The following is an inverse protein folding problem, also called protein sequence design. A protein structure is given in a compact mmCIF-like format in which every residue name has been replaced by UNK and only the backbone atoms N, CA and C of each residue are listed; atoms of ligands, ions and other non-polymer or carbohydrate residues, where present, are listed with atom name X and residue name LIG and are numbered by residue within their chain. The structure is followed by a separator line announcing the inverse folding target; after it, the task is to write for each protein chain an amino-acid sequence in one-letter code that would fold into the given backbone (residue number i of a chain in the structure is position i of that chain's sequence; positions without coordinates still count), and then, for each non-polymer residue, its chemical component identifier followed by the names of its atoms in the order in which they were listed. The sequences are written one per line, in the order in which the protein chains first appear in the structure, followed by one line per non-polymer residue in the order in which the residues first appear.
data_IF_805417193643
#
_entry.id   IF_805417193643
#
_cell.length_a   1.000
_cell.length_b   1.000
_cell.length_c   1.000
_cell.angle_alpha   90.00
_cell.angle_beta   90.00
_cell.angle_gamma   90.00
#
_symmetry.space_group_name_H-M   'P 1'
#
loop_
_entity.id
_entity.type
_entity.pdbx_description
1 polymer ?
#
# COMPACT_ATOMS: atom_id res chain seq x y z
N UNK A 1 4.83 7.97 -19.37
CA UNK A 1 5.58 7.19 -17.72
C UNK A 1 3.78 6.67 -17.42
N UNK A 2 3.35 5.68 -17.59
CA UNK A 2 1.98 4.51 -16.80
C UNK A 2 2.88 3.88 -15.87
N UNK A 3 3.71 4.48 -14.78
CA UNK A 3 4.13 3.98 -13.30
C UNK A 3 2.92 3.53 -12.80
N UNK A 4 2.44 2.52 -11.89
CA UNK A 4 1.75 2.39 -11.14
C UNK A 4 2.51 3.52 -9.95
N UNK A 5 1.18 4.11 -8.91
CA UNK A 5 2.04 5.26 -8.02
C UNK A 5 2.56 4.98 -7.27
N UNK A 6 2.01 3.67 -6.50
CA UNK A 6 2.39 2.38 -5.11
C UNK A 6 3.47 2.15 -5.97
N UNK A 7 4.02 2.04 -7.04
CA UNK A 7 5.36 0.96 -7.22
C UNK A 7 6.64 2.00 -7.09
N UNK A 8 7.23 1.30 -6.11
CA UNK A 8 9.04 1.86 -5.74
C UNK A 8 10.06 0.52 -6.26
N UNK A 9 11.11 1.05 -6.96
CA UNK A 9 12.24 0.14 -7.14
C UNK A 9 13.33 0.57 -6.03
N UNK A 10 13.67 -0.41 -5.72
CA UNK A 10 15.28 -0.58 -4.65
C UNK A 10 16.25 -1.01 -5.05
N UNK A 11 16.64 -0.63 -5.78
CA UNK A 11 18.21 -1.73 -6.43
C UNK A 11 17.93 -2.72 -7.45
N UNK A 12 17.32 -3.55 -7.54
CA UNK A 12 16.93 -4.56 -8.50
C UNK A 12 15.22 -4.75 -8.42
N UNK A 13 14.91 -5.08 -6.88
CA UNK A 13 13.94 -5.20 -6.39
C UNK A 13 12.58 -4.32 -6.44
N UNK A 14 11.77 -4.79 -7.02
CA UNK A 14 10.30 -3.43 -6.55
C UNK A 14 9.67 -4.10 -5.24
N UNK A 15 8.90 -2.87 -5.22
CA UNK A 15 8.04 -2.61 -3.56
C UNK A 15 7.08 -1.78 -3.73
N UNK A 16 5.66 -2.34 -2.94
CA UNK A 16 4.89 -1.62 -2.53
C UNK A 16 5.07 -0.18 -1.62
N UNK A 17 4.52 0.79 -1.94
CA UNK A 17 4.33 1.64 -0.74
C UNK A 17 3.63 2.27 -0.81
N UNK A 18 2.92 2.30 0.35
CA UNK A 18 1.46 3.35 0.47
C UNK A 18 1.35 3.73 1.53
N UNK A 19 1.38 5.61 1.82
CA UNK A 19 1.18 6.65 2.92
C UNK A 19 0.00 6.30 2.96
N UNK A 20 -0.24 6.38 4.57
CA UNK A 20 -0.91 6.32 5.68
C UNK A 20 -2.10 7.45 5.66
N UNK A 21 -3.58 7.38 5.13
CA UNK A 21 -4.44 8.47 4.90
C UNK A 21 -4.06 9.62 6.18
N UNK A 22 -4.35 10.83 6.06
CA UNK A 22 -4.51 11.57 7.01
C UNK A 22 -5.50 11.55 8.20
N UNK A 23 -6.35 11.65 7.69
CA UNK A 23 -7.98 11.08 8.16
C UNK A 23 -7.76 9.69 9.52
N UNK A 24 -6.79 8.80 8.80
CA UNK A 24 -6.60 7.60 10.17
C UNK A 24 -5.54 7.75 10.48
N UNK A 25 -4.48 9.01 10.08
CA UNK A 25 -2.90 8.56 11.13
C UNK A 25 -2.83 8.81 12.16
N UNK A 26 -3.55 9.24 13.05
CA UNK A 26 -3.61 9.46 14.22
C UNK A 26 -3.83 8.34 15.38
N UNK A 27 -4.41 7.38 14.36
CA UNK A 27 -4.85 5.55 15.29
C UNK A 27 -4.08 4.47 14.38
N UNK A 28 -3.69 4.59 13.14
CA UNK A 28 -3.36 3.82 12.28
C UNK A 28 -1.76 3.33 12.72
N UNK A 29 -1.86 2.29 13.48
CA UNK A 29 -0.16 1.97 13.72
C UNK A 29 0.92 2.51 13.17
N UNK A 30 0.79 2.60 11.60
CA UNK A 30 2.12 2.82 11.09
C UNK A 30 1.90 3.71 10.55
N UNK A 31 2.76 4.78 9.47
CA UNK A 31 2.59 5.95 8.86
C UNK A 31 2.82 5.58 7.05
N UNK A 32 3.04 4.11 6.87
CA UNK A 32 3.65 3.64 5.76
C UNK A 32 2.94 2.17 5.49
N UNK A 33 1.96 1.57 4.67
CA UNK A 33 2.54 0.18 4.25
C UNK A 33 3.78 0.40 3.01
N UNK A 34 4.66 -0.57 3.43
CA UNK A 34 5.89 -0.46 2.44
C UNK A 34 6.49 -2.07 3.01
N UNK A 35 6.42 -2.69 1.95
CA UNK A 35 6.68 -3.75 1.44
C UNK A 35 7.56 -4.42 0.11
N UNK A 36 7.91 -5.88 -0.10
CA UNK A 36 8.68 -5.79 -0.92
C UNK A 36 7.58 -6.98 -2.02
N UNK A 37 7.61 -6.62 -3.27
CA UNK A 37 6.67 -7.62 -4.25
C UNK A 37 7.84 -8.42 -4.59
N UNK A 38 8.67 -8.83 -4.09
CA UNK A 38 9.90 -9.93 -3.96
C UNK A 38 10.49 -10.20 -5.64
N UNK A 39 9.82 -9.33 -6.71
CA UNK A 39 10.46 -9.72 -7.82
C UNK A 39 10.97 -8.62 -8.45
N UNK A 40 11.89 -8.84 -9.32
CA UNK A 40 12.96 -7.61 -10.22
C UNK A 40 12.02 -7.32 -11.56
N UNK A 41 10.86 -8.24 -11.87
CA UNK A 41 10.73 -8.36 -13.41
C UNK A 41 9.43 -7.08 -13.04
N UNK A 42 9.64 -6.49 -14.05
CA UNK A 42 8.61 -5.27 -14.14
C UNK A 42 6.99 -5.69 -14.57
N UNK A 43 6.85 -6.47 -15.24
CA UNK A 43 5.41 -6.52 -15.87
C UNK A 43 4.97 -7.37 -14.50
N UNK A 44 5.60 -8.51 -13.77
CA UNK A 44 5.31 -9.13 -12.58
C UNK A 44 4.96 -7.52 -11.50
N UNK A 45 5.88 -7.04 -11.81
CA UNK A 45 5.54 -6.01 -10.48
C UNK A 45 4.31 -5.47 -10.70
N UNK A 46 4.28 -4.91 -11.97
CA UNK A 46 2.69 -4.09 -12.22
C UNK A 46 1.67 -5.05 -11.86
N UNK A 47 1.78 -6.20 -12.26
CA UNK A 47 0.67 -7.16 -11.80
C UNK A 47 0.43 -6.94 -10.05
N UNK A 48 1.40 -7.51 -9.56
CA UNK A 48 1.40 -7.87 -8.26
C UNK A 48 0.96 -6.73 -6.96
N UNK A 49 1.69 -5.16 -7.77
CA UNK A 49 1.37 -4.04 -7.25
C UNK A 49 -0.43 -3.76 -7.22
N UNK A 50 -0.62 -3.83 -8.48
CA UNK A 50 -2.43 -4.26 -8.34
C UNK A 50 -3.03 -4.76 -7.46
N UNK A 51 -3.17 -5.84 -6.96
CA UNK A 51 -3.48 -6.59 -6.08
C UNK A 51 -2.99 -5.95 -4.71
N UNK A 52 -1.52 -6.09 -4.34
CA UNK A 52 -1.63 -5.23 -2.95
C UNK A 52 -2.05 -3.96 -3.08
N UNK A 53 -2.54 -2.93 -3.99
CA UNK A 53 -3.19 -1.69 -3.33
C UNK A 53 -4.27 -1.93 -3.28
N UNK A 54 -5.31 -2.54 -4.05
CA UNK A 54 -6.56 -2.99 -3.32
C UNK A 54 -6.63 -3.64 -1.74
N UNK A 55 -5.69 -4.34 -1.65
CA UNK A 55 -5.52 -5.73 -0.26
C UNK A 55 -5.49 -4.13 0.97
N UNK A 56 -3.99 -3.04 0.25
CA UNK A 56 -4.02 -2.30 1.29
C UNK A 56 -5.15 -1.21 1.64
N UNK A 57 -5.41 -0.75 0.46
CA UNK A 57 -6.87 0.13 0.70
C UNK A 57 -8.40 -0.70 1.48
N UNK A 58 -8.22 -1.94 1.38
CA UNK A 58 -9.26 -2.58 2.20
C UNK A 58 -8.53 -2.34 3.93
N UNK A 59 -7.37 -2.43 4.02
CA UNK A 59 -6.73 -2.46 5.59
C UNK A 59 -7.23 -1.30 5.49
N UNK A 60 -6.75 -0.33 5.33
CA UNK A 60 -7.42 1.89 5.59
C UNK A 60 -8.40 1.49 5.97
N UNK A 61 -9.81 1.54 5.19
CA UNK A 61 -11.03 0.93 5.16
C UNK A 61 -11.49 0.58 6.40
N UNK A 62 -10.79 -0.94 6.71
CA UNK A 62 -11.35 -1.79 7.98
C UNK A 62 -10.86 -0.84 9.23
N UNK A 63 -10.13 -0.20 8.85
CA UNK A 63 -9.66 0.38 10.10
C UNK A 63 -10.87 2.10 10.18
N UNK A 64 -11.12 2.34 8.98
CA UNK A 64 -11.86 3.39 8.95
C UNK A 64 -13.25 3.21 10.04
N UNK A 65 -13.80 1.66 9.10
CA UNK A 65 -14.78 1.28 9.77
C UNK A 65 -14.81 1.36 11.44
N UNK A 66 -13.56 0.53 12.00
CA UNK A 66 -13.53 0.39 13.37
C UNK A 66 -13.78 1.48 14.31
N UNK A 67 -12.97 2.89 13.65
CA UNK A 67 -13.14 4.25 14.08
C UNK A 67 -14.36 4.67 14.05
N UNK A 68 -15.64 4.46 13.09
CA UNK A 68 -16.86 4.96 13.21
C UNK A 68 -17.68 4.01 13.72
N UNK A 69 -17.45 2.91 14.34
CA UNK A 69 -18.12 2.04 15.71
C UNK A 69 -17.58 2.26 16.76
N UNK A 70 -16.95 2.78 17.35
CA UNK A 70 -16.23 3.08 18.50
C UNK A 70 -16.50 4.46 19.16
N UNK A 71 -17.08 5.65 17.98
CA UNK A 71 -17.72 6.63 18.44
C UNK A 71 -18.75 6.56 18.80
#
# INVERSE_FOLDING_TARGET
MTGHTRLYRRGAVYWHRAAVPVDIAATYPKTEETFSLRTRDYQQALKLVRVEAVRVDTLFDDHRRKLAVQG
#
